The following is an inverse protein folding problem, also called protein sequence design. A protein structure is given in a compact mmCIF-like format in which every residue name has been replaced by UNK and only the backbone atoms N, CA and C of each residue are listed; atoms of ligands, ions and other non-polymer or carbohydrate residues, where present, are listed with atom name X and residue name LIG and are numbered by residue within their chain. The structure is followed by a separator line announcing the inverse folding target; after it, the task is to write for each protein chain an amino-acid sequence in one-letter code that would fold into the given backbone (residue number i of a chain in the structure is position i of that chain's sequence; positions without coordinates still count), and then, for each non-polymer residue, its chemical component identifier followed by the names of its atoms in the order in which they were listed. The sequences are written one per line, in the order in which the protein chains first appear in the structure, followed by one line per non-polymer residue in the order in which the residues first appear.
data_IF_183687736989
#
_entry.id   IF_183687736989
#
_cell.length_a   1.000
_cell.length_b   1.000
_cell.length_c   1.000
_cell.angle_alpha   90.00
_cell.angle_beta   90.00
_cell.angle_gamma   90.00
#
_symmetry.space_group_name_H-M   'P 1'
#
loop_
_entity.id
_entity.type
_entity.pdbx_description
1 polymer ?
#
# COMPACT_ATOMS: atom_id res chain seq x y z
N UNK A 1 9.35 14.39 -9.36
CA UNK A 1 10.76 14.43 -9.74
C UNK A 1 11.13 13.50 -9.46
N UNK A 2 12.36 12.63 -10.57
CA UNK A 2 13.03 11.32 -10.02
C UNK A 2 13.86 11.23 -8.94
N UNK A 3 13.57 10.03 -7.98
CA UNK A 3 13.99 10.92 -6.49
C UNK A 3 15.03 10.46 -6.25
N UNK A 4 15.93 10.79 -5.46
CA UNK A 4 17.57 10.93 -5.31
C UNK A 4 17.88 9.94 -4.12
N UNK A 5 17.06 9.46 -3.43
CA UNK A 5 17.12 8.22 -2.57
C UNK A 5 17.13 6.80 -2.92
N UNK A 6 18.45 6.41 -2.78
CA UNK A 6 18.88 4.63 -2.90
C UNK A 6 18.38 3.93 -1.84
N UNK A 7 16.97 3.15 -1.89
CA UNK A 7 17.02 2.35 -0.36
C UNK A 7 17.12 0.76 -1.12
N UNK A 8 17.17 0.06 -0.35
CA UNK A 8 17.59 -1.55 -0.53
C UNK A 8 16.45 -1.81 0.64
N UNK A 9 15.30 -2.96 0.27
CA UNK A 9 14.05 -3.57 0.68
C UNK A 9 14.80 -4.73 1.46
N UNK A 10 14.38 -4.46 2.78
CA UNK A 10 14.40 -6.09 3.41
C UNK A 10 12.79 -6.26 4.56
N UNK A 11 12.83 -7.49 4.56
CA UNK A 11 11.56 -7.43 5.16
C UNK A 11 11.73 -6.97 6.51
N UNK A 12 10.31 -6.72 6.81
CA UNK A 12 10.51 -5.82 8.54
C UNK A 12 9.01 -7.05 9.02
N UNK A 13 9.07 -7.77 9.50
CA UNK A 13 8.35 -8.66 10.13
C UNK A 13 7.16 -8.00 11.49
N UNK A 14 7.53 -6.56 11.96
CA UNK A 14 6.87 -5.92 12.76
C UNK A 14 5.99 -5.39 12.11
N UNK A 15 5.95 -4.76 10.68
CA UNK A 15 4.82 -4.38 9.96
C UNK A 15 3.30 -5.19 9.72
N UNK A 16 4.11 -6.68 9.68
CA UNK A 16 3.15 -7.48 8.90
C UNK A 16 2.50 -8.46 10.04
N UNK A 17 3.25 -8.45 11.15
CA UNK A 17 2.72 -9.61 11.64
C UNK A 17 0.68 -8.88 12.22
N UNK A 18 0.39 -10.31 12.79
CA UNK A 18 -0.99 -10.05 13.54
C UNK A 18 -0.78 -8.70 14.56
N UNK A 19 -2.01 -7.86 14.50
CA UNK A 19 -1.92 -6.43 15.41
C UNK A 19 -1.42 -7.06 17.39
N UNK A 20 -0.71 -5.88 17.55
CA UNK A 20 0.15 -5.89 18.59
C UNK A 20 0.33 -4.58 19.05
N UNK A 21 0.72 -4.50 20.28
CA UNK A 21 1.31 -2.92 20.73
C UNK A 21 3.03 -3.04 20.02
N UNK A 22 3.67 -3.63 20.04
CA UNK A 22 4.24 -3.77 19.28
C UNK A 22 4.30 -3.08 17.57
N UNK A 23 3.45 -4.06 16.64
CA UNK A 23 3.40 -3.79 15.29
C UNK A 23 2.08 -2.45 14.83
N UNK A 24 1.75 -1.58 16.16
CA UNK A 24 0.75 -0.69 15.95
C UNK A 24 1.77 0.69 16.46
N UNK A 25 2.59 0.46 17.34
CA UNK A 25 4.12 1.05 17.41
C UNK A 25 4.73 1.64 16.04
N UNK A 26 5.08 0.39 15.82
CA UNK A 26 5.72 0.52 14.48
C UNK A 26 4.76 0.87 13.38
N UNK A 27 3.63 0.59 13.00
CA UNK A 27 3.20 1.38 11.98
C UNK A 27 2.55 3.25 12.78
N UNK A 28 2.41 3.30 13.74
CA UNK A 28 2.43 4.89 14.19
C UNK A 28 3.85 4.98 14.30
N UNK A 29 5.16 5.11 13.90
CA UNK A 29 6.38 5.16 13.93
C UNK A 29 6.98 6.12 12.27
N UNK A 30 5.77 5.82 10.98
CA UNK A 30 6.18 5.95 10.02
C UNK A 30 5.17 6.94 9.15
N UNK A 31 4.05 7.72 10.49
CA UNK A 31 2.96 8.27 10.00
C UNK A 31 3.44 9.87 10.98
N UNK A 32 3.18 10.82 10.40
CA UNK A 32 3.79 12.41 11.19
C UNK A 32 2.75 12.74 12.15
N UNK A 33 3.26 13.42 13.00
CA UNK A 33 1.83 14.45 13.26
C UNK A 33 1.02 14.82 12.92
N UNK A 34 -0.21 14.70 12.57
CA UNK A 34 -1.32 15.32 12.09
C UNK A 34 -1.67 14.44 11.20
N UNK A 35 -1.04 12.81 10.84
CA UNK A 35 -1.58 11.81 9.90
C UNK A 35 -1.71 12.03 8.52
N UNK A 36 -0.64 13.35 8.22
CA UNK A 36 -0.61 13.77 6.76
C UNK A 36 -1.60 14.83 6.36
N UNK A 37 -2.44 14.85 7.23
CA UNK A 37 -3.58 16.46 6.90
C UNK A 37 -2.50 17.23 7.13
N UNK A 38 -2.85 18.13 6.20
CA UNK A 38 -2.42 19.90 5.87
C UNK A 38 -3.27 20.68 5.25
N UNK A 39 -3.02 22.00 5.62
CA UNK A 39 -3.29 22.94 5.00
C UNK A 39 -2.23 24.32 4.50
N UNK A 40 -2.44 24.48 3.13
CA UNK A 40 -1.51 24.75 2.70
C UNK A 40 -1.59 26.06 1.76
N UNK A 41 -1.38 27.63 2.26
CA UNK A 41 -2.07 28.87 1.43
C UNK A 41 -2.52 28.72 -0.52
N UNK A 42 -1.67 28.15 -0.76
CA UNK A 42 -1.74 27.52 -2.19
C UNK A 42 -1.51 26.68 -2.81
N UNK A 43 -0.80 25.88 -2.11
CA UNK A 43 -0.87 24.41 -2.15
C UNK A 43 -1.87 23.54 -1.60
N UNK A 44 -2.40 24.13 -0.74
CA UNK A 44 -3.86 22.87 -0.49
C UNK A 44 -4.55 24.09 0.24
N UNK A 45 -5.00 24.53 -0.32
CA UNK A 45 -6.01 25.70 0.72
C UNK A 45 -7.35 25.68 1.35
N UNK A 46 -7.86 24.01 1.32
CA UNK A 46 -8.63 23.23 2.04
C UNK A 46 -7.84 22.22 2.47
N UNK A 47 -8.44 21.96 3.99
CA UNK A 47 -7.55 20.60 4.85
C UNK A 47 -7.47 19.50 3.18
N UNK A 48 -6.29 19.01 3.37
CA UNK A 48 -5.87 17.89 2.10
C UNK A 48 -5.13 17.24 3.08
N UNK A 49 -5.32 15.81 2.25
CA UNK A 49 -4.57 14.40 3.28
C UNK A 49 -3.03 14.33 1.70
N UNK A 50 -1.85 13.80 1.98
CA UNK A 50 -0.60 13.75 1.00
C UNK A 50 -1.06 12.43 0.72
N UNK A 51 -1.67 11.58 -0.35
CA UNK A 51 -1.72 10.38 -0.65
C UNK A 51 -0.72 9.12 -0.26
N UNK A 52 0.31 9.82 0.04
CA UNK A 52 1.27 8.67 0.62
C UNK A 52 0.79 8.24 1.90
N UNK A 53 0.42 9.05 2.63
CA UNK A 53 -0.35 8.49 4.53
C UNK A 53 -1.61 7.50 4.21
N UNK A 54 -2.42 8.52 3.53
CA UNK A 54 -3.74 7.85 3.10
C UNK A 54 -3.35 5.98 2.55
N UNK A 55 -2.32 6.22 1.13
CA UNK A 55 -1.73 4.30 0.99
C UNK A 55 -1.64 4.04 1.99
N UNK A 56 -0.61 4.64 2.80
CA UNK A 56 -0.13 3.69 4.30
C UNK A 56 -1.48 3.37 5.13
N UNK A 57 -2.09 4.08 5.44
CA UNK A 57 -3.99 3.88 6.25
C UNK A 57 -4.59 2.62 6.10
N UNK A 58 -4.36 2.99 4.38
CA UNK A 58 -5.65 1.51 3.61
C UNK A 58 -4.73 0.54 3.61
N UNK A 59 -2.85 0.29 3.47
CA UNK A 59 -2.51 -0.93 3.77
C UNK A 59 -2.76 -1.17 5.09
N UNK A 60 -2.54 -0.32 6.20
CA UNK A 60 -2.59 -1.17 7.25
C UNK A 60 -3.81 -1.79 7.89
N UNK A 61 -5.18 -0.53 7.51
CA UNK A 61 -6.49 -1.36 7.56
C UNK A 61 -6.76 -2.54 6.44
N UNK A 62 -6.14 -3.16 5.86
CA UNK A 62 -6.25 -4.84 4.85
C UNK A 62 -4.93 -5.24 5.56
N UNK A 63 -4.35 -5.25 6.70
CA UNK A 63 -3.58 -6.11 7.42
C UNK A 63 -4.27 -6.52 8.18
N UNK A 64 -5.12 -5.38 9.19
CA UNK A 64 -5.88 -5.55 10.19
C UNK A 64 -6.85 -6.35 9.61
N UNK A 65 -7.75 -6.39 8.64
CA UNK A 65 -8.85 -7.13 8.27
C UNK A 65 -8.55 -8.31 7.62
N UNK A 66 -7.23 -8.70 6.95
CA UNK A 66 -6.59 -9.80 6.70
C UNK A 66 -6.26 -10.67 8.11
N UNK A 67 -6.12 -10.51 9.23
CA UNK A 67 -5.96 -10.79 10.29
C UNK A 67 -7.38 -10.94 11.15
N UNK A 68 -8.11 -10.38 10.88
CA UNK A 68 -9.78 -10.63 11.42
C UNK A 68 -10.07 -11.67 10.78
N UNK A 69 -9.82 -11.72 9.30
CA UNK A 69 -10.29 -12.72 8.53
C UNK A 69 -10.05 -14.22 8.95
N UNK A 70 -8.39 -14.52 9.10
CA UNK A 70 -8.15 -15.41 10.02
C UNK A 70 -8.69 -16.29 11.00
N UNK A 71 -8.98 -15.07 11.52
CA UNK A 71 -9.92 -15.37 12.87
C UNK A 71 -10.62 -16.50 12.92
N UNK A 72 -11.87 -16.17 11.98
CA UNK A 72 -13.67 -16.60 11.94
C UNK A 72 -13.83 -17.40 10.34
N UNK A 73 -13.49 -18.39 10.69
CA UNK A 73 -13.16 -19.57 11.55
C UNK A 73 -12.12 -19.71 11.76
N UNK A 74 -11.91 -20.33 12.97
CA UNK A 74 -10.03 -20.41 12.85
C UNK A 74 -9.39 -20.80 12.57
N UNK A 75 -8.36 -20.78 11.32
CA UNK A 75 -7.12 -21.29 10.84
C UNK A 75 -6.49 -21.05 11.17
N UNK A 76 -5.39 -22.45 11.41
CA UNK A 76 -3.89 -22.39 11.57
C UNK A 76 -3.60 -21.71 10.11
N UNK A 77 -1.99 -21.27 10.32
CA UNK A 77 -1.93 -20.67 9.05
C UNK A 77 -0.71 -21.74 8.30
N UNK A 78 -0.55 -22.61 9.30
CA UNK A 78 0.22 -23.76 8.49
C UNK A 78 -0.75 -24.64 7.51
N UNK A 79 -2.24 -24.24 7.85
CA UNK A 79 -3.03 -25.38 6.92
C UNK A 79 -3.77 -24.68 5.40
N UNK A 80 -3.28 -23.38 5.33
CA UNK A 80 -3.72 -22.25 4.08
C UNK A 80 -2.54 -23.00 3.48
N UNK A 81 -3.74 -23.39 1.77
CA UNK A 81 -2.31 -23.84 0.57
C UNK A 81 -1.59 -22.94 0.31
N UNK A 82 -0.23 -22.35 -0.22
CA UNK A 82 0.14 -21.37 -0.57
C UNK A 82 -0.85 -21.23 -2.24
N UNK A 83 -0.84 -22.31 -3.08
CA UNK A 83 -1.05 -21.66 -4.17
C UNK A 83 -2.71 -21.72 -4.61
N UNK A 84 -3.15 -20.90 -5.12
CA UNK A 84 -4.31 -21.24 -5.79
C UNK A 84 -4.62 -21.27 -7.34
N UNK A 85 -5.03 -22.10 -8.11
CA UNK A 85 -4.95 -23.02 -9.00
C UNK A 85 -5.82 -22.25 -10.30
N UNK A 86 -6.67 -21.85 -9.25
CA UNK A 86 -7.55 -21.18 -10.70
C UNK A 86 -7.15 -19.62 -10.68
N UNK A 87 -6.29 -19.04 -9.92
CA UNK A 87 -5.57 -17.39 -10.24
C UNK A 87 -4.34 -17.46 -10.59
N UNK A 88 -3.54 -18.71 -9.95
CA UNK A 88 -2.73 -18.52 -10.10
C UNK A 88 -1.69 -17.72 -8.70
N UNK A 89 -2.35 -17.41 -8.10
CA UNK A 89 -2.01 -16.76 -6.72
C UNK A 89 -1.58 -17.24 -5.62
N UNK A 90 -0.58 -16.92 -4.70
CA UNK A 90 -0.07 -16.89 -3.75
C UNK A 90 -0.44 -16.31 -2.51
N UNK A 91 -1.00 -17.21 -1.80
CA UNK A 91 -1.73 -16.85 -1.04
C UNK A 91 -1.66 -17.40 1.29
N UNK A 92 -0.86 -18.25 1.08
CA UNK A 92 0.19 -18.76 2.23
C UNK A 92 0.18 -17.22 3.25
N UNK A 93 -0.20 -16.94 4.29
CA UNK A 93 0.19 -16.13 5.03
C UNK A 93 1.55 -15.64 5.16
N UNK A 94 2.66 -16.55 4.87
CA UNK A 94 3.86 -15.97 4.92
C UNK A 94 4.30 -15.08 3.55
N UNK A 95 3.35 -15.45 2.14
CA UNK A 95 3.66 -14.80 1.10
C UNK A 95 2.48 -13.32 0.86
N UNK A 96 1.46 -13.42 2.06
CA UNK A 96 0.57 -12.05 2.22
C UNK A 96 1.48 -11.33 2.82
N UNK A 97 1.92 -11.80 4.20
CA UNK A 97 3.04 -10.76 4.96
C UNK A 97 4.12 -10.44 3.92
N UNK A 98 4.66 -10.96 3.51
CA UNK A 98 5.46 -10.37 2.26
C UNK A 98 5.06 -9.51 1.59
N UNK A 99 4.17 -9.53 0.88
CA UNK A 99 3.66 -8.54 -0.38
C UNK A 99 3.16 -7.35 0.73
N UNK A 100 2.46 -7.48 2.04
CA UNK A 100 2.09 -6.24 2.56
C UNK A 100 3.16 -5.56 2.78
N UNK A 101 4.82 -6.41 3.30
CA UNK A 101 5.67 -5.26 3.72
C UNK A 101 6.43 -4.82 2.09
N UNK A 102 6.44 -5.44 1.57
CA UNK A 102 6.93 -4.95 -0.13
C UNK A 102 5.78 -3.68 -0.35
N UNK A 103 4.24 -3.80 -0.41
CA UNK A 103 3.87 -2.66 -0.81
C UNK A 103 4.23 -1.25 0.17
N UNK A 104 4.16 -1.74 1.51
CA UNK A 104 5.03 -0.65 2.33
C UNK A 104 5.93 -0.08 1.87
N UNK A 105 6.92 -0.96 1.76
CA UNK A 105 8.44 0.05 1.38
C UNK A 105 7.58 0.67 -0.08
N UNK A 106 7.33 0.09 -1.03
CA UNK A 106 7.61 0.54 -2.28
C UNK A 106 6.57 1.77 -2.47
N UNK A 107 5.21 1.81 -1.61
CA UNK A 107 4.69 3.10 -0.73
C UNK A 107 5.27 4.52 -0.45
N UNK A 108 5.94 3.84 0.56
CA UNK A 108 7.27 4.58 0.90
C UNK A 108 8.43 5.40 -0.22
N UNK A 109 8.51 4.42 -0.69
CA UNK A 109 10.07 4.35 -1.78
C UNK A 109 9.40 5.89 -3.01
N UNK A 110 8.13 5.34 -3.01
CA UNK A 110 7.70 6.30 -4.18
C UNK A 110 6.68 7.68 -3.76
N UNK A 111 6.43 7.51 -2.45
CA UNK A 111 5.98 8.73 -1.91
C UNK A 111 4.85 9.50 -2.21
N UNK A 112 3.67 8.58 -3.04
CA UNK A 112 2.96 10.12 -3.86
C UNK A 112 2.33 11.26 -3.00
N UNK A 113 2.77 11.96 -3.88
CA UNK A 113 2.82 13.87 -2.65
C UNK A 113 1.25 14.42 -3.62
N UNK A 114 -0.10 13.64 -4.15
CA UNK A 114 -0.76 13.96 -4.93
C UNK A 114 -1.22 14.69 -3.56
N UNK A 115 -2.48 15.30 -4.06
CA UNK A 115 -3.26 16.10 -2.46
C UNK A 115 -4.60 15.49 -2.64
N UNK A 116 -5.07 14.80 -1.37
CA UNK A 116 -6.78 14.22 -1.43
C UNK A 116 -7.71 15.43 -0.40
N UNK A 117 -8.43 16.50 -0.76
CA UNK A 117 -8.54 17.37 -0.40
C UNK A 117 -10.33 16.63 0.35
N UNK A 118 -9.97 17.41 1.95
CA UNK A 118 -11.36 16.73 2.86
C UNK A 118 -12.64 16.80 2.16
N UNK A 119 -13.19 15.95 1.82
CA UNK A 119 -14.68 15.88 1.49
C UNK A 119 -15.59 16.68 3.12
N UNK A 120 -16.19 17.87 2.38
CA UNK A 120 -16.66 18.87 3.55
C UNK A 120 -17.48 18.13 4.43
N UNK A 121 -18.37 17.41 3.45
CA UNK A 121 -19.91 16.28 4.55
C UNK A 121 -19.57 15.60 4.90
N UNK A 122 -18.84 14.50 4.90
CA UNK A 122 -18.40 13.42 5.02
C UNK A 122 -17.10 13.65 6.04
N UNK A 123 -16.21 14.66 5.86
CA UNK A 123 -14.75 14.48 6.39
C UNK A 123 -13.81 13.19 6.23
N UNK A 124 -13.96 12.73 4.94
CA UNK A 124 -13.26 11.87 4.95
C UNK A 124 -12.17 12.17 3.37
N UNK A 125 -11.21 11.34 3.40
CA UNK A 125 -10.59 11.31 1.76
C UNK A 125 -10.78 10.27 1.20
N UNK A 126 -11.23 10.21 0.30
CA UNK A 126 -11.09 8.68 -0.55
C UNK A 126 -10.50 9.09 -1.31
N UNK A 127 -9.43 9.23 -2.13
CA UNK A 127 -8.94 10.05 -3.27
C UNK A 127 -9.56 10.03 -4.66
N UNK A 128 -11.09 9.50 -4.23
CA UNK A 128 -11.64 10.03 -5.60
C UNK A 128 -12.00 10.89 -5.98
N UNK A 129 -12.27 11.54 -7.70
CA UNK A 129 -12.71 12.79 -8.23
C UNK A 129 -12.02 13.71 -8.12
N UNK A 130 -10.67 13.81 -7.66
CA UNK A 130 -9.44 14.89 -7.18
C UNK A 130 -8.56 14.54 -8.66
N UNK A 131 -8.13 15.09 -8.88
CA UNK A 131 -6.91 15.37 -9.74
C UNK A 131 -5.18 14.47 -9.18
N UNK A 132 -4.87 13.65 -10.35
CA UNK A 132 -3.29 13.86 -9.97
C UNK A 132 -3.02 13.28 -11.10
N UNK A 133 -1.63 13.57 -10.47
CA UNK A 133 0.06 13.94 -11.44
C UNK A 133 0.31 12.39 -11.56
N UNK A 134 0.04 11.73 -12.15
CA UNK A 134 0.74 10.40 -12.25
C UNK A 134 1.94 9.91 -13.29
N UNK A 135 2.54 9.19 -13.51
CA UNK A 135 3.55 8.27 -14.54
C UNK A 135 2.69 7.87 -15.36
N UNK A 136 3.04 7.95 -17.13
CA UNK A 136 2.47 7.83 -17.38
C UNK A 136 2.44 6.18 -17.80
N UNK A 137 1.30 5.57 -17.64
CA UNK A 137 1.16 4.03 -17.57
C UNK A 137 1.34 3.46 -18.43
N UNK A 138 0.88 3.88 -19.55
CA UNK A 138 1.02 3.39 -21.25
C UNK A 138 1.85 3.18 -21.87
N UNK A 139 2.97 4.39 -21.37
CA UNK A 139 4.26 4.42 -21.73
C UNK A 139 5.09 3.22 -20.77
N UNK A 140 5.04 3.08 -19.57
CA UNK A 140 5.61 1.93 -18.84
C UNK A 140 5.13 0.89 -19.53
N UNK A 141 3.87 0.38 -20.06
CA UNK A 141 3.23 -1.17 -20.57
C UNK A 141 4.02 -1.23 -21.72
N UNK A 142 4.11 -0.43 -22.91
CA UNK A 142 4.37 -0.41 -24.21
C UNK A 142 6.01 -0.53 -23.98
N UNK A 143 6.75 0.24 -23.08
CA UNK A 143 8.13 -0.18 -22.41
C UNK A 143 8.60 -1.65 -22.57
N UNK A 144 7.69 -2.17 -20.98
CA UNK A 144 7.75 -3.40 -21.15
C UNK A 144 7.40 -4.49 -21.86
N UNK A 145 6.60 -4.24 -22.71
CA UNK A 145 6.07 -5.12 -24.00
C UNK A 145 6.94 -5.27 -25.22
N UNK A 146 7.59 -4.04 -25.28
CA UNK A 146 8.96 -4.40 -26.32
C UNK A 146 10.48 -4.75 -25.95
N UNK A 147 10.66 -5.12 -24.76
CA UNK A 147 11.23 -5.81 -24.30
C UNK A 147 10.97 -7.18 -23.18
N UNK A 148 9.56 -7.73 -23.45
CA UNK A 148 9.39 -8.63 -22.99
C UNK A 148 10.23 -9.77 -23.50
N UNK A 149 10.35 -10.86 -22.01
CA UNK A 149 11.17 -11.90 -22.55
C UNK A 149 10.43 -13.64 -22.63
N UNK A 150 8.87 -13.33 -22.54
CA UNK A 150 7.74 -14.38 -22.49
C UNK A 150 6.63 -13.52 -23.73
N UNK A 151 5.73 -14.41 -24.27
CA UNK A 151 4.27 -13.66 -24.63
C UNK A 151 3.68 -13.96 -23.54
N UNK A 152 3.99 -14.70 -22.07
CA UNK A 152 2.97 -14.98 -20.71
C UNK A 152 1.95 -13.18 -20.25
N UNK A 153 0.89 -13.89 -20.34
CA UNK A 153 -0.35 -12.15 -19.63
C UNK A 153 -0.83 -12.65 -18.61
N UNK A 154 -1.42 -11.98 -17.41
CA UNK A 154 -1.93 -12.13 -16.46
C UNK A 154 -1.15 -11.91 -15.23
N UNK A 155 -2.20 -11.82 -14.04
CA UNK A 155 -1.46 -11.55 -12.28
C UNK A 155 -1.38 -12.84 -12.27
N UNK A 156 0.30 -13.30 -12.46
CA UNK A 156 0.70 -14.68 -11.69
C UNK A 156 1.93 -14.41 -10.97
N UNK A 157 1.73 -14.94 -9.46
CA UNK A 157 2.59 -14.66 -8.35
C UNK A 157 3.54 -15.96 -8.27
#
# INVERSE_FOLDING_TARGET
PPGDIVKQFHHNLTFTQKPSPESEAAWSSIIPVGRGFITHPQLAPFISNIALYHQLHCLHAVVVAYYDALASPPMEMADVPDFDSPTGTRTAPFHVRHCFDYLRQTIMCHADTNLEVLDPVNHTTNGWNQDKVCRNYEMVNAFAERWANSTDTGIVT
#
